data_IF_465409478125
#
_entry.id   IF_465409478125
#
_cell.length_a   1.000
_cell.length_b   1.000
_cell.length_c   1.000
_cell.angle_alpha   90.00
_cell.angle_beta   90.00
_cell.angle_gamma   90.00
#
_symmetry.space_group_name_H-M   'P 1'
#
loop_
_entity.id
_entity.type
_entity.pdbx_description
1 polymer ?
#
# COMPACT_ATOMS: atom_id res chain seq x y z
N UNK A 1 19.91 -16.12 -11.56
CA UNK A 1 19.21 -15.31 -11.07
C UNK A 1 19.35 -14.02 -10.32
N UNK A 2 20.38 -13.34 -9.88
CA UNK A 2 21.35 -12.63 -8.86
C UNK A 2 20.47 -11.74 -7.76
N UNK A 3 20.50 -12.84 -6.85
CA UNK A 3 19.56 -12.69 -5.17
C UNK A 3 20.12 -10.95 -5.17
N UNK A 4 21.10 -10.64 -5.46
CA UNK A 4 21.84 -9.12 -4.91
C UNK A 4 21.37 -7.83 -5.42
N UNK A 5 21.11 -8.29 -6.95
CA UNK A 5 20.31 -7.59 -7.79
C UNK A 5 18.56 -6.94 -7.45
N UNK A 6 18.24 -8.03 -7.01
CA UNK A 6 16.65 -8.05 -6.63
C UNK A 6 17.09 -7.69 -5.07
N UNK A 7 17.54 -7.80 -4.26
CA UNK A 7 17.49 -6.89 -3.07
C UNK A 7 17.41 -5.49 -3.21
N UNK A 8 18.85 -5.38 -4.06
CA UNK A 8 19.31 -3.73 -4.51
C UNK A 8 17.67 -2.71 -4.93
N UNK A 9 17.17 -3.66 -5.88
CA UNK A 9 16.05 -2.97 -6.58
C UNK A 9 14.33 -2.69 -5.59
N UNK A 10 14.44 -4.30 -4.73
CA UNK A 10 13.52 -4.13 -4.08
C UNK A 10 13.62 -3.02 -2.95
N UNK A 11 14.61 -2.75 -2.07
CA UNK A 11 14.90 -1.43 -1.43
C UNK A 11 15.01 0.04 -2.01
N UNK A 12 15.25 0.09 -3.24
CA UNK A 12 14.99 0.62 -3.97
C UNK A 12 13.52 1.54 -4.26
N UNK A 13 13.15 0.60 -4.60
CA UNK A 13 10.78 0.55 -4.85
C UNK A 13 10.37 0.61 -3.49
N UNK A 14 10.74 -0.04 -2.58
CA UNK A 14 10.38 0.37 -0.93
C UNK A 14 10.96 1.63 -0.25
N UNK A 15 12.08 2.49 -0.73
CA UNK A 15 12.90 3.69 0.07
C UNK A 15 11.73 4.43 -1.33
N UNK A 16 11.19 4.56 -2.63
CA UNK A 16 10.87 5.55 -3.51
C UNK A 16 9.50 5.63 -2.61
N UNK A 17 8.70 4.40 -2.09
CA UNK A 17 7.04 4.58 -1.69
C UNK A 17 7.19 5.50 -0.49
N UNK A 18 8.36 5.45 0.42
CA UNK A 18 8.19 5.92 1.78
C UNK A 18 8.74 7.15 1.72
N UNK A 19 9.90 7.39 0.29
CA UNK A 19 10.23 8.76 0.01
C UNK A 19 9.68 10.12 -0.27
N UNK A 20 8.47 9.77 -1.08
CA UNK A 20 7.66 10.27 -1.94
C UNK A 20 6.74 11.17 -1.46
N UNK A 21 6.04 12.34 -1.32
CA UNK A 21 5.23 12.54 -1.01
C UNK A 21 3.91 12.40 -1.27
N UNK A 22 3.39 11.85 -2.33
CA UNK A 22 2.38 10.96 -3.01
C UNK A 22 2.30 9.61 -2.39
N UNK A 23 3.00 9.07 -1.54
CA UNK A 23 3.38 7.91 -0.55
C UNK A 23 2.67 8.19 0.90
N UNK A 24 3.19 9.22 1.06
CA UNK A 24 2.68 10.18 2.30
C UNK A 24 1.53 10.25 2.46
N UNK A 25 1.25 11.19 1.30
CA UNK A 25 -0.55 11.47 0.94
C UNK A 25 -1.33 10.31 1.04
N UNK A 26 -1.06 9.13 0.28
CA UNK A 26 -1.81 7.68 0.34
C UNK A 26 -1.79 7.47 2.24
N UNK A 27 -0.81 7.44 2.71
CA UNK A 27 -0.53 6.53 3.81
C UNK A 27 -1.74 7.38 4.98
N UNK A 28 -1.56 8.90 4.92
CA UNK A 28 -2.47 9.21 5.82
C UNK A 28 -3.37 9.72 5.40
N UNK A 29 -3.97 9.45 4.33
CA UNK A 29 -5.14 9.40 3.66
C UNK A 29 -5.83 7.82 4.07
N UNK A 30 -4.90 6.81 4.59
CA UNK A 30 -5.74 5.94 4.62
C UNK A 30 -5.84 5.56 6.15
N UNK A 31 -4.74 6.04 7.21
CA UNK A 31 -4.61 6.83 8.48
C UNK A 31 -5.81 7.11 9.46
N UNK A 32 -6.25 7.91 8.48
CA UNK A 32 -7.08 9.18 8.62
C UNK A 32 -8.68 8.13 8.49
N UNK A 33 -8.56 7.87 7.40
CA UNK A 33 -9.81 6.64 7.33
C UNK A 33 -10.15 5.74 8.66
N UNK A 34 -8.52 5.14 8.82
CA UNK A 34 -9.42 3.87 9.39
C UNK A 34 -9.45 4.88 11.17
N UNK A 35 -8.91 5.63 11.47
CA UNK A 35 -9.04 6.53 12.90
C UNK A 35 -10.41 6.68 12.50
N UNK A 36 -11.48 7.57 11.84
CA UNK A 36 -12.86 7.77 11.31
C UNK A 36 -13.69 6.66 11.65
N UNK A 37 -13.40 5.20 10.76
CA UNK A 37 -14.32 3.78 11.00
C UNK A 37 -13.92 3.42 12.67
N UNK A 38 -12.93 3.48 13.33
CA UNK A 38 -12.67 3.46 14.66
C UNK A 38 -13.50 4.29 15.57
N UNK A 39 -13.59 6.16 15.48
CA UNK A 39 -14.46 6.73 15.95
C UNK A 39 -15.94 6.20 15.77
N UNK A 40 -16.53 5.67 14.88
CA UNK A 40 -17.59 5.26 14.26
C UNK A 40 -18.22 4.07 14.96
N UNK A 41 -17.59 3.51 15.09
CA UNK A 41 -17.80 2.14 16.03
C UNK A 41 -17.92 2.19 17.68
N UNK A 42 -16.53 3.21 17.94
CA UNK A 42 -17.10 3.23 19.55
C UNK A 42 -18.26 4.11 19.94
N UNK A 43 -18.64 4.93 18.43
CA UNK A 43 -19.60 6.28 19.13
C UNK A 43 -20.86 5.22 19.05
N UNK A 44 -21.05 4.16 17.82
CA UNK A 44 -22.50 3.16 17.83
C UNK A 44 -22.19 2.19 19.02
N UNK A 45 -21.10 1.81 19.69
CA UNK A 45 -21.42 1.03 20.82
C UNK A 45 -21.55 2.10 22.22
N UNK A 46 -21.30 3.32 22.10
CA UNK A 46 -20.93 3.88 23.68
C UNK A 46 -22.41 3.21 24.06
N UNK A 47 -22.26 3.20 25.14
CA UNK A 47 -23.37 2.49 26.43
C UNK A 47 -24.35 1.42 25.78
N UNK A 48 -23.67 0.26 25.06
CA UNK A 48 -24.25 -0.96 24.67
C UNK A 48 -23.37 -1.90 24.53
N UNK A 49 -23.75 -3.03 25.02
CA UNK A 49 -23.20 -4.06 25.32
C UNK A 49 -22.41 -4.29 23.92
N UNK A 50 -21.46 -4.58 22.81
CA UNK A 50 -20.67 -5.18 22.22
C UNK A 50 -21.33 -6.69 22.22
N UNK A 51 -21.78 -7.14 21.34
CA UNK A 51 -22.36 -8.22 20.85
C UNK A 51 -21.34 -9.44 20.03
N UNK A 52 -20.33 -8.35 19.40
CA UNK A 52 -19.14 -8.96 18.68
C UNK A 52 -18.24 -8.46 18.68
N UNK A 53 -17.01 -9.06 18.18
CA UNK A 53 -15.52 -8.34 18.29
C UNK A 53 -15.50 -6.95 17.39
N UNK A 54 -14.80 -6.15 18.15
CA UNK A 54 -13.92 -4.61 17.67
C UNK A 54 -13.91 -5.05 15.90
N UNK A 55 -13.12 -6.08 15.81
CA UNK A 55 -12.84 -5.49 14.61
C UNK A 55 -13.87 -6.74 13.35
N UNK A 56 -14.92 -7.34 13.95
CA UNK A 56 -16.07 -7.65 13.27
C UNK A 56 -16.80 -6.31 13.07
N UNK A 57 -16.95 -5.09 13.93
CA UNK A 57 -17.53 -4.20 14.01
C UNK A 57 -17.23 -3.20 12.69
N UNK A 58 -15.62 -3.11 12.87
CA UNK A 58 -14.70 -2.59 11.91
C UNK A 58 -14.68 -3.00 10.33
N UNK A 59 -15.01 -4.39 10.18
CA UNK A 59 -15.34 -4.96 9.06
C UNK A 59 -16.54 -4.44 8.45
N UNK A 60 -17.75 -4.23 9.38
CA UNK A 60 -19.16 -4.07 9.28
C UNK A 60 -19.24 -2.51 8.83
N UNK A 61 -18.02 -1.67 8.87
CA UNK A 61 -18.47 -0.30 8.31
C UNK A 61 -17.75 0.16 6.84
N UNK A 62 -18.83 0.71 6.66
CA UNK A 62 -18.44 1.14 4.93
C UNK A 62 -17.03 1.94 4.49
N UNK A 63 -16.44 2.91 5.53
CA UNK A 63 -15.57 3.36 5.24
C UNK A 63 -14.29 2.02 5.46
N UNK A 64 -14.08 1.01 5.63
CA UNK A 64 -13.04 -0.12 5.37
C UNK A 64 -13.31 -0.62 3.94
N UNK A 65 -14.13 -0.89 3.40
CA UNK A 65 -15.08 -1.36 1.79
C UNK A 65 -13.96 -0.71 1.11
N UNK A 66 -14.14 1.58 1.42
CA UNK A 66 -13.41 2.31 0.73
C UNK A 66 -11.99 2.40 0.53
N UNK A 67 -11.42 2.43 2.14
CA UNK A 67 -10.32 2.06 2.06
C UNK A 67 -9.42 0.93 0.84
N UNK A 68 -9.92 -0.30 1.07
CA UNK A 68 -9.49 -1.74 0.31
C UNK A 68 -9.44 -1.22 -1.30
N UNK A 69 -11.04 -0.24 -1.61
CA UNK A 69 -10.95 -0.26 -2.97
C UNK A 69 -10.30 0.82 -3.10
N UNK A 70 -9.73 1.93 -2.52
CA UNK A 70 -9.09 2.70 -2.79
C UNK A 70 -7.64 2.71 -3.42
N UNK A 71 -7.23 1.51 -2.34
CA UNK A 71 -5.83 1.55 -1.62
C UNK A 71 -5.37 0.25 -2.75
N UNK A 72 -5.85 -0.19 -3.44
CA UNK A 72 -5.50 -1.26 -4.42
C UNK A 72 -5.07 -0.49 -5.68
N UNK A 73 -6.00 0.07 -6.46
CA UNK A 73 -5.79 0.92 -7.42
C UNK A 73 -4.36 2.35 -7.16
N UNK A 74 -4.38 2.92 -5.86
CA UNK A 74 -3.83 3.86 -5.87
C UNK A 74 -2.03 3.23 -5.75
N UNK A 75 -1.55 1.70 -4.54
CA UNK A 75 -0.77 1.38 -4.76
C UNK A 75 0.18 0.69 -6.34
N UNK A 76 -1.23 0.61 -7.11
CA UNK A 76 -0.78 -0.35 -8.22
C UNK A 76 -0.59 0.89 -9.63
N UNK A 77 -1.26 1.43 -9.27
CA UNK A 77 -1.12 2.30 -10.95
C UNK A 77 0.12 3.24 -10.53
N UNK A 78 0.58 3.10 -9.39
CA UNK A 78 2.13 4.04 -9.06
C UNK A 78 3.34 2.93 -10.01
N UNK A 79 3.23 2.10 -9.81
CA UNK A 79 4.18 0.80 -9.48
C UNK A 79 4.36 1.15 -11.09
N UNK A 80 4.07 1.12 -12.56
CA UNK A 80 4.19 1.39 -13.42
C UNK A 80 4.09 2.56 -14.35
N UNK A 81 2.94 3.38 -14.12
CA UNK A 81 2.85 4.67 -14.39
C UNK A 81 3.83 5.81 -14.52
N UNK A 82 4.23 5.51 -13.35
CA UNK A 82 5.32 6.51 -12.96
C UNK A 82 6.92 6.32 -13.96
N UNK A 83 7.36 5.13 -14.13
CA UNK A 83 8.69 4.65 -14.78
C UNK A 83 7.71 4.87 -16.33
N UNK A 84 6.79 4.54 -16.66
CA UNK A 84 6.41 5.35 -17.85
C UNK A 84 6.05 6.77 -17.87
N UNK A 85 5.86 7.32 -17.10
CA UNK A 85 6.35 8.90 -17.20
C UNK A 85 7.39 9.44 -16.81
N UNK A 86 8.32 8.82 -16.28
CA UNK A 86 9.71 9.64 -16.35
C UNK A 86 10.95 8.99 -17.29
N UNK A 87 10.75 8.30 -18.14
CA UNK A 87 10.69 7.85 -19.93
C UNK A 87 12.15 6.65 -19.09
N UNK A 88 12.74 6.67 -17.50
CA UNK A 88 13.27 5.55 -17.49
C UNK A 88 13.16 3.71 -17.60
N UNK A 89 12.29 3.78 -18.37
CA UNK A 89 11.62 2.55 -18.38
C UNK A 89 12.51 2.04 -19.31
N UNK A 90 12.71 2.79 -20.83
CA UNK A 90 13.93 2.57 -21.82
C UNK A 90 15.33 2.55 -21.16
N UNK A 91 15.95 2.85 -20.18
CA UNK A 91 17.33 2.68 -19.14
C UNK A 91 17.05 1.66 -18.41
N UNK A 92 16.11 1.42 -17.84
CA UNK A 92 15.90 0.35 -17.47
C UNK A 92 15.56 -1.39 -18.27
N UNK A 93 15.41 -1.11 -19.45
CA UNK A 93 15.62 -2.28 -20.27
C UNK A 93 16.66 -2.56 -21.46
N UNK A 94 17.46 -1.49 -21.09
CA UNK A 94 19.02 -1.00 -21.76
C UNK A 94 19.81 -2.37 -20.62
N UNK A 95 19.75 -2.35 -18.99
CA UNK A 95 20.20 -2.97 -18.50
C UNK A 95 19.99 -4.50 -18.23
N UNK A 96 21.34 -5.22 -18.18
CA UNK A 96 21.22 -6.75 -18.18
C UNK A 96 20.79 -7.49 -17.15
N UNK A 97 19.38 -6.87 -16.87
CA UNK A 97 18.77 -7.56 -15.73
C UNK A 97 17.50 -8.72 -16.56
N UNK A 98 17.15 -9.13 -15.55
CA UNK A 98 16.02 -9.87 -16.15
C UNK A 98 14.60 -9.60 -15.64
N UNK A 99 13.81 -9.16 -17.13
CA UNK A 99 12.60 -8.65 -17.02
C UNK A 99 11.92 -9.40 -16.00
N UNK A 100 11.95 -10.55 -15.75
CA UNK A 100 11.20 -11.49 -14.35
C UNK A 100 11.23 -10.47 -12.95
N UNK A 101 12.89 -10.73 -12.83
CA UNK A 101 13.33 -9.72 -11.33
C UNK A 101 12.35 -8.28 -10.97
N UNK A 102 12.88 -7.74 -12.41
CA UNK A 102 11.89 -6.26 -12.13
C UNK A 102 10.63 -6.23 -11.82
N UNK A 103 9.79 -7.16 -12.56
CA UNK A 103 8.25 -7.47 -12.25
C UNK A 103 8.27 -7.41 -10.53
N UNK A 104 9.37 -9.06 -10.36
CA UNK A 104 8.58 -9.34 -8.79
C UNK A 104 9.23 -8.39 -8.32
N UNK A 105 10.22 -7.83 -8.12
CA UNK A 105 10.45 -6.65 -6.86
C UNK A 105 9.80 -5.71 -6.73
N UNK A 106 9.03 -5.38 -7.67
CA UNK A 106 7.93 -4.29 -8.08
C UNK A 106 6.39 -4.97 -7.25
N UNK A 107 6.39 -6.37 -7.47
CA UNK A 107 5.01 -6.71 -7.05
C UNK A 107 5.43 -6.97 -5.60
N UNK A 108 6.76 -7.22 -4.87
CA UNK A 108 6.91 -7.92 -3.39
C UNK A 108 6.76 -6.11 -2.78
N UNK A 109 7.41 -5.23 -3.18
CA UNK A 109 7.50 -3.66 -3.34
C UNK A 109 5.70 -3.43 -2.58
N UNK A 110 5.00 -3.33 -3.25
CA UNK A 110 3.94 -3.09 -3.29
C UNK A 110 2.95 -4.07 -2.21
N UNK A 111 3.54 -5.48 -2.57
CA UNK A 111 2.36 -6.69 -1.29
C UNK A 111 3.35 -5.38 0.30
N UNK A 112 4.42 -5.34 0.50
CA UNK A 112 4.76 -5.13 1.38
C UNK A 112 4.68 -4.11 2.23
N UNK A 113 4.44 -2.94 0.88
CA UNK A 113 3.56 -1.16 1.04
C UNK A 113 1.98 -1.75 1.76
N UNK A 114 1.51 -2.34 0.98
CA UNK A 114 0.16 -2.82 1.69
C UNK A 114 0.09 -3.54 2.67
N UNK A 115 0.96 -4.30 2.92
CA UNK A 115 1.08 -5.00 4.61
C UNK A 115 0.94 -3.74 5.34
N UNK A 116 2.29 -2.93 5.45
CA UNK A 116 2.77 -1.68 6.36
C UNK A 116 1.28 -1.08 6.54
N UNK A 117 0.84 -0.67 5.19
CA UNK A 117 -0.69 0.10 5.46
C UNK A 117 -1.63 -0.32 6.46
N UNK A 118 -1.52 -1.91 6.70
CA UNK A 118 -2.91 -2.52 7.65
C UNK A 118 -1.85 -3.00 8.72
N UNK A 119 -0.91 -2.66 9.07
CA UNK A 119 -0.05 -2.85 10.74
C UNK A 119 -1.10 -2.26 11.62
N UNK A 120 -1.91 -0.96 11.40
CA UNK A 120 -2.41 -0.25 12.69
C UNK A 120 -3.78 -1.30 12.87
N UNK A 121 -4.55 -2.25 12.38
CA UNK A 121 -5.45 -2.89 12.25
C UNK A 121 -5.25 -4.32 13.30
#
# INVERSE_FOLDING_TARGET
>A
MNVRVFQTLLKRELGFYLTTLTGYVILSMVMFLIGLSLLTVILAYNGRAMDAPLTEAFYATPFFWFIVLLACPAITMRSFAHEKSTGTYEALMTTPVSNLQIVFSKFLASWIFYGLMWLPL
#
